data_IF_560620561943
#
_entry.id   IF_560620561943
#
_cell.length_a   1.000
_cell.length_b   1.000
_cell.length_c   1.000
_cell.angle_alpha   90.00
_cell.angle_beta   90.00
_cell.angle_gamma   90.00
#
_symmetry.space_group_name_H-M   'P 1'
#
loop_
_entity.id
_entity.type
_entity.pdbx_description
1 polymer ?
#
# COMPACT_ATOMS: atom_id res chain seq x y z
N UNK A 1 26.66 8.26 -6.63
CA UNK A 1 26.45 9.36 -6.01
C UNK A 1 24.44 9.57 -6.11
N UNK A 2 23.87 9.20 -4.92
CA UNK A 2 22.66 9.75 -5.15
C UNK A 2 22.07 10.18 -3.99
N UNK A 3 22.21 11.65 -3.60
CA UNK A 3 22.17 11.96 -2.16
C UNK A 3 20.85 12.12 -1.77
N UNK A 4 20.72 12.04 -0.78
CA UNK A 4 19.85 12.17 0.62
C UNK A 4 18.78 13.19 0.11
N UNK A 5 17.54 12.49 -0.23
CA UNK A 5 15.84 13.35 -0.44
C UNK A 5 15.31 11.82 -0.32
N UNK A 6 15.70 11.08 1.05
CA UNK A 6 14.41 10.10 1.59
C UNK A 6 13.91 10.08 2.76
N UNK A 7 13.63 11.39 3.10
CA UNK A 7 12.68 11.22 4.58
C UNK A 7 11.06 11.55 3.98
N UNK A 8 11.15 13.04 3.80
CA UNK A 8 9.62 13.67 2.78
C UNK A 8 9.12 12.34 2.24
N UNK A 9 9.76 11.81 1.05
CA UNK A 9 8.87 10.63 0.33
C UNK A 9 8.60 9.59 1.00
N UNK A 10 9.06 9.29 2.28
CA UNK A 10 8.71 8.12 3.13
C UNK A 10 7.38 8.55 3.91
N UNK A 11 7.30 9.60 4.14
CA UNK A 11 6.04 10.11 5.50
C UNK A 11 4.96 10.32 3.86
N UNK A 12 4.96 10.82 2.95
CA UNK A 12 4.08 10.61 1.95
C UNK A 12 3.80 9.55 1.35
N UNK A 13 4.55 8.95 1.40
CA UNK A 13 4.12 7.15 0.71
C UNK A 13 3.48 6.70 1.49
N UNK A 14 3.59 6.54 3.38
CA UNK A 14 2.81 5.71 4.13
C UNK A 14 1.34 5.96 4.25
N UNK A 15 1.45 7.78 4.06
CA UNK A 15 -0.11 8.14 4.54
C UNK A 15 -0.74 7.83 2.89
N UNK A 16 0.01 7.88 1.84
CA UNK A 16 -1.29 8.10 0.53
C UNK A 16 -1.01 6.90 0.05
N UNK A 17 -0.20 5.48 0.22
CA UNK A 17 -0.56 3.90 0.26
C UNK A 17 -0.64 2.60 1.19
N UNK A 18 -0.73 3.28 2.34
CA UNK A 18 -0.81 2.36 3.66
C UNK A 18 -2.35 3.20 4.93
N UNK A 19 -2.44 4.68 4.45
CA UNK A 19 -3.76 4.99 5.00
C UNK A 19 -3.03 5.54 6.52
N UNK A 20 -2.24 5.14 6.86
CA UNK A 20 -1.71 5.74 8.40
C UNK A 20 -2.78 6.18 8.95
N UNK A 21 -3.03 7.78 8.66
CA UNK A 21 -3.93 8.54 9.15
C UNK A 21 -5.43 8.50 8.70
N UNK A 22 -5.50 7.74 8.32
CA UNK A 22 -6.94 6.81 8.20
C UNK A 22 -7.85 6.23 9.16
N UNK A 23 -7.64 6.07 10.24
CA UNK A 23 -7.84 5.19 11.36
C UNK A 23 -9.14 5.57 11.81
N UNK A 24 -10.25 5.11 11.32
CA UNK A 24 -11.62 5.93 12.56
C UNK A 24 -11.97 5.35 13.85
N UNK A 25 -11.21 4.32 13.98
CA UNK A 25 -11.14 3.65 15.32
C UNK A 25 -11.39 4.53 16.52
N UNK A 26 -12.14 4.17 17.89
CA UNK A 26 -11.77 5.65 18.62
C UNK A 26 -11.07 4.76 19.93
N UNK A 27 -11.05 3.64 20.05
CA UNK A 27 -9.73 2.61 20.72
C UNK A 27 -8.80 2.92 20.42
N UNK A 28 -8.03 3.08 21.82
CA UNK A 28 -6.23 3.25 22.00
C UNK A 28 -5.58 2.06 21.20
N UNK A 29 -5.75 0.95 21.39
CA UNK A 29 -5.69 -0.54 20.97
C UNK A 29 -6.02 -0.25 19.68
N UNK A 30 -6.50 -0.53 18.83
CA UNK A 30 -7.19 -0.66 17.54
C UNK A 30 -6.78 0.34 16.71
N UNK A 31 -5.94 1.68 17.21
CA UNK A 31 -5.30 2.73 17.03
C UNK A 31 -3.76 2.59 16.62
N UNK A 32 -3.46 1.97 17.77
CA UNK A 32 -2.18 1.54 17.86
C UNK A 32 -1.94 0.36 16.43
N UNK A 33 -2.66 -0.81 16.92
CA UNK A 33 -2.70 -1.71 15.64
C UNK A 33 -2.62 -1.49 14.36
N UNK A 34 -3.44 -0.50 13.91
CA UNK A 34 -3.76 0.36 12.49
C UNK A 34 -2.30 0.95 12.16
N UNK A 35 -1.71 1.87 12.76
CA UNK A 35 -0.46 2.37 12.95
C UNK A 35 0.51 1.22 12.52
N UNK A 36 0.70 0.25 13.25
CA UNK A 36 1.54 -1.10 13.40
C UNK A 36 1.51 -1.85 12.08
N UNK A 37 0.07 -1.94 11.43
CA UNK A 37 -0.43 -2.67 10.07
C UNK A 37 0.12 -1.81 9.04
N UNK A 38 -0.50 -0.18 9.05
CA UNK A 38 0.37 0.59 8.12
C UNK A 38 1.88 0.94 7.86
N UNK A 39 2.65 0.82 9.27
CA UNK A 39 4.27 1.14 8.94
C UNK A 39 4.13 -0.60 8.10
N UNK A 40 4.22 -2.25 8.72
CA UNK A 40 4.47 -3.02 8.24
C UNK A 40 4.30 -3.03 7.06
N UNK A 41 2.85 -2.80 6.24
CA UNK A 41 2.19 -3.07 4.69
C UNK A 41 3.98 -2.22 4.17
N UNK A 42 3.82 -1.15 4.44
CA UNK A 42 5.15 0.13 3.89
C UNK A 42 6.17 -0.30 4.01
N UNK A 43 7.01 -1.20 4.86
CA UNK A 43 7.71 -1.90 4.52
C UNK A 43 7.88 -3.42 3.61
N UNK A 44 6.97 -3.84 3.50
CA UNK A 44 6.70 -4.41 2.14
C UNK A 44 7.06 -4.29 1.11
N UNK A 45 5.85 -3.05 0.75
CA UNK A 45 5.56 -2.28 -0.40
C UNK A 45 7.34 -1.71 -1.14
N UNK A 46 8.01 -0.89 -0.15
CA UNK A 46 9.56 -0.98 -0.09
C UNK A 46 10.42 -1.64 -0.17
N UNK A 47 10.21 -2.95 0.59
CA UNK A 47 11.06 -4.16 0.12
C UNK A 47 10.96 -4.73 -1.07
N UNK A 48 9.15 -4.98 -2.02
CA UNK A 48 9.21 -5.16 -3.52
C UNK A 48 9.81 -4.01 -4.27
N UNK A 49 9.73 -2.94 -4.23
CA UNK A 49 10.16 -1.80 -4.87
C UNK A 49 11.33 -2.36 -4.91
N UNK A 50 12.88 -2.50 -3.93
CA UNK A 50 13.94 -2.85 -4.31
C UNK A 50 14.38 -4.46 -4.99
N UNK A 51 13.37 -5.33 -4.51
CA UNK A 51 13.68 -6.29 -5.11
C UNK A 51 12.80 -6.17 -6.69
N UNK A 52 12.14 -5.45 -6.74
CA UNK A 52 11.80 -5.63 -8.19
C UNK A 52 12.29 -4.40 -9.67
N UNK A 53 12.81 -3.18 -8.55
CA UNK A 53 12.73 -2.28 -8.68
C UNK A 53 11.70 -1.05 -9.75
N UNK A 54 10.46 -1.35 -9.38
CA UNK A 54 9.26 -0.78 -9.45
C UNK A 54 8.57 -0.32 -8.51
N UNK A 55 8.36 1.29 -9.45
CA UNK A 55 7.85 2.32 -8.00
C UNK A 55 6.55 1.72 -7.46
N UNK A 56 6.55 2.38 -6.43
CA UNK A 56 5.10 2.01 -5.42
C UNK A 56 3.91 2.21 -6.48
N UNK A 57 3.79 3.14 -7.07
CA UNK A 57 2.35 3.12 -7.92
C UNK A 57 1.90 2.17 -8.56
N UNK A 58 3.16 1.67 -9.72
CA UNK A 58 3.32 0.69 -10.65
C UNK A 58 3.13 -0.61 -9.69
N UNK A 59 3.66 -0.69 -8.90
CA UNK A 59 3.03 -2.09 -7.82
C UNK A 59 2.08 -2.12 -7.11
N UNK A 60 1.05 -1.53 -7.38
CA UNK A 60 -0.26 -1.09 -6.79
C UNK A 60 -0.53 -0.94 -7.88
N UNK A 61 -0.58 -0.44 -8.77
CA UNK A 61 -1.44 -0.92 -10.31
C UNK A 61 -1.43 -2.47 -10.59
N UNK A 62 -0.15 -2.80 -10.84
CA UNK A 62 0.09 -4.22 -11.28
C UNK A 62 -1.40 -5.20 -10.19
N UNK A 63 -1.20 -4.90 -8.42
CA UNK A 63 -1.97 -6.28 -8.34
C UNK A 63 -3.83 -5.14 -8.38
N UNK A 64 -3.85 -4.29 -8.63
CA UNK A 64 -4.72 -3.70 -9.06
C UNK A 64 -5.60 -4.54 -10.59
N UNK A 65 -4.94 -4.40 -11.65
CA UNK A 65 -4.52 -4.80 -12.85
C UNK A 65 -4.67 -6.36 -12.85
N UNK A 66 -4.02 -7.09 -11.73
CA UNK A 66 -4.04 -8.60 -12.25
C UNK A 66 -5.78 -9.07 -11.08
N UNK A 67 -6.08 -8.51 -10.37
CA UNK A 67 -7.13 -8.84 -9.82
C UNK A 67 -8.26 -8.46 -10.63
N UNK A 68 -8.22 -7.97 -11.02
CA UNK A 68 -9.57 -6.77 -12.37
C UNK A 68 -9.63 -8.03 -13.45
N UNK A 69 -8.47 -8.11 -14.25
CA UNK A 69 -8.24 -9.02 -15.28
C UNK A 69 -9.04 -10.94 -14.54
N UNK A 70 -8.76 -11.05 -13.39
CA UNK A 70 -8.96 -12.10 -12.94
C UNK A 70 -10.18 -12.20 -12.53
N UNK A 71 -10.95 -11.19 -12.26
CA UNK A 71 -12.30 -11.14 -11.73
C UNK A 71 -12.95 -10.79 -12.97
N UNK A 72 -12.63 -10.48 -14.10
CA UNK A 72 -13.11 -10.43 -15.43
C UNK A 72 -13.21 -11.61 -16.13
N UNK A 73 -12.00 -12.54 -16.07
CA UNK A 73 -12.28 -13.95 -16.57
C UNK A 73 -12.93 -15.18 -15.40
N UNK A 74 -13.62 -14.96 -14.69
CA UNK A 74 -14.31 -15.69 -13.79
C UNK A 74 -14.81 -15.12 -12.44
N UNK A 75 -16.08 -14.34 -12.99
CA UNK A 75 -16.55 -13.21 -11.94
C UNK A 75 -17.62 -14.13 -11.26
N UNK A 76 -17.43 -13.67 -9.40
CA UNK A 76 -18.20 -14.33 -8.52
C UNK A 76 -19.62 -13.96 -8.38
N UNK A 77 -19.53 -13.02 -8.75
CA UNK A 77 -20.92 -12.06 -8.91
C UNK A 77 -21.44 -11.51 -10.25
N UNK A 78 -22.17 -11.63 -11.04
CA UNK A 78 -22.86 -11.15 -12.03
C UNK A 78 -24.07 -9.95 -11.27
N UNK A 79 -23.76 -8.77 -11.92
CA UNK A 79 -24.70 -7.93 -11.47
C UNK A 79 -25.86 -7.81 -12.68
N UNK A 80 -26.75 -8.41 -12.39
CA UNK A 80 -27.81 -8.42 -13.45
C UNK A 80 -28.88 -7.41 -13.53
#
# INVERSE_FOLDING_TARGET
MSGKKGRVTKHRGIKQFCGVEKCQARKEESQRAHIMFSLRAFLRLELQRIKSGISWFESAMKIRRVAVTAYLNDPLYTLN
#
